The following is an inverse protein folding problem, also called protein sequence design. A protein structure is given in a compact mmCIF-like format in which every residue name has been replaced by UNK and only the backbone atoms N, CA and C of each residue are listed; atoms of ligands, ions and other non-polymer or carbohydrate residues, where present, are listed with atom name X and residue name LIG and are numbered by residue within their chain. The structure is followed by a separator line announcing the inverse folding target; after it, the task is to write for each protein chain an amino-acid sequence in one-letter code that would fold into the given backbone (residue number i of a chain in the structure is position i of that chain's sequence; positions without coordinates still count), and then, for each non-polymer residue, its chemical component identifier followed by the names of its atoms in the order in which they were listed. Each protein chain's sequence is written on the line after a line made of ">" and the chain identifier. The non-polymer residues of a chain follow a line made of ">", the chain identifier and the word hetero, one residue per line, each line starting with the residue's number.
data_IF_429477169281
#
_entry.id   IF_429477169281
#
_cell.length_a   1.000
_cell.length_b   1.000
_cell.length_c   1.000
_cell.angle_alpha   90.00
_cell.angle_beta   90.00
_cell.angle_gamma   90.00
#
_symmetry.space_group_name_H-M   'P 1'
#
loop_
_entity.id
_entity.type
_entity.pdbx_description
1 polymer ?
#
# COMPACT_ATOMS: atom_id res chain seq x y z
N UNK A 1 9.85 74.72 -28.24
CA UNK A 1 9.36 72.81 -28.90
C UNK A 1 10.57 71.69 -28.92
N UNK A 2 10.78 71.22 -27.27
CA UNK A 2 11.96 70.09 -26.79
C UNK A 2 11.08 68.88 -28.33
N UNK A 3 12.15 68.50 -29.39
CA UNK A 3 11.92 67.04 -29.96
C UNK A 3 12.33 66.19 -29.35
N UNK A 4 11.87 65.45 -28.38
CA UNK A 4 12.46 63.93 -27.81
C UNK A 4 12.30 63.32 -28.62
N UNK A 5 13.62 63.14 -29.27
CA UNK A 5 13.57 61.93 -30.21
C UNK A 5 13.97 60.83 -29.39
N UNK A 6 12.59 60.33 -28.98
CA UNK A 6 12.98 58.64 -28.04
C UNK A 6 12.86 57.73 -29.73
N UNK A 7 14.18 56.69 -29.60
CA UNK A 7 13.96 55.46 -30.58
C UNK A 7 12.64 54.59 -30.44
N UNK A 8 12.06 54.67 -31.42
CA UNK A 8 10.46 53.38 -31.42
C UNK A 8 11.17 52.46 -31.57
N UNK A 9 10.19 51.55 -31.22
CA UNK A 9 10.55 50.10 -31.60
C UNK A 9 10.82 50.01 -32.76
N UNK A 10 11.84 49.06 -33.19
CA UNK A 10 12.12 48.72 -34.63
C UNK A 10 11.38 47.88 -35.51
N UNK A 11 10.89 46.73 -34.62
CA UNK A 11 9.56 46.05 -35.13
C UNK A 11 8.23 46.12 -34.70
N UNK A 12 7.23 45.95 -35.46
CA UNK A 12 5.72 45.67 -35.70
C UNK A 12 5.92 44.42 -34.42
N UNK A 13 6.52 43.82 -34.20
CA UNK A 13 6.48 43.16 -33.23
C UNK A 13 6.61 43.51 -32.34
N UNK A 14 8.13 44.11 -31.61
CA UNK A 14 8.57 44.48 -30.42
C UNK A 14 7.09 45.54 -30.23
N UNK A 15 6.40 46.45 -31.03
CA UNK A 15 5.63 47.50 -30.32
C UNK A 15 4.29 46.19 -30.07
N UNK A 16 3.68 45.94 -30.79
CA UNK A 16 2.51 44.65 -30.25
C UNK A 16 2.78 44.46 -28.89
N UNK A 17 4.27 43.86 -28.67
CA UNK A 17 4.28 42.94 -27.38
C UNK A 17 4.45 44.19 -26.21
N UNK A 18 4.92 45.32 -26.58
CA UNK A 18 4.85 46.07 -25.34
C UNK A 18 3.16 46.72 -25.45
N UNK A 19 2.80 46.92 -26.20
CA UNK A 19 1.04 47.45 -25.97
C UNK A 19 0.90 46.23 -25.30
N UNK A 20 0.95 45.10 -25.23
CA UNK A 20 0.99 43.79 -24.69
C UNK A 20 0.76 43.76 -22.96
N UNK A 21 2.25 44.47 -22.58
CA UNK A 21 2.28 44.06 -21.45
C UNK A 21 2.05 45.25 -20.65
N UNK A 22 1.52 46.73 -21.47
CA UNK A 22 0.95 47.97 -20.84
C UNK A 22 -0.93 47.50 -20.98
N UNK A 23 -1.53 46.35 -20.77
CA UNK A 23 -2.78 45.69 -20.79
C UNK A 23 -3.58 46.93 -22.50
N UNK A 24 -3.25 46.99 -23.08
CA UNK A 24 -3.95 48.27 -23.91
C UNK A 24 -5.09 47.37 -24.83
N UNK A 25 -6.11 47.58 -25.36
CA UNK A 25 -6.89 46.49 -25.87
C UNK A 25 -7.66 47.31 -27.12
N UNK A 26 -8.01 48.88 -27.20
CA UNK A 26 -8.36 49.28 -27.75
C UNK A 26 -7.67 50.62 -28.47
N UNK A 27 -8.15 51.13 -29.70
CA UNK A 27 -7.53 52.33 -30.37
C UNK A 27 -7.26 53.32 -29.60
N UNK A 28 -8.72 53.85 -28.58
CA UNK A 28 -8.91 54.86 -27.91
C UNK A 28 -8.19 54.77 -26.53
N UNK A 29 -7.26 53.32 -25.94
CA UNK A 29 -6.98 53.32 -24.99
C UNK A 29 -5.37 53.29 -25.10
N UNK A 30 -4.98 53.26 -26.40
CA UNK A 30 -3.60 53.04 -27.02
C UNK A 30 -3.39 54.77 -27.45
N UNK A 31 -5.07 55.64 -27.72
CA UNK A 31 -4.11 57.26 -27.70
C UNK A 31 -3.75 57.67 -26.62
N UNK A 32 -4.32 57.37 -25.60
CA UNK A 32 -4.13 57.73 -24.61
C UNK A 32 -3.12 57.47 -23.45
N UNK A 33 -3.02 56.09 -23.75
CA UNK A 33 -1.79 55.33 -22.79
C UNK A 33 -0.83 55.07 -23.71
N UNK A 34 -0.03 55.28 -25.00
CA UNK A 34 1.15 55.10 -25.62
C UNK A 34 1.96 55.49 -24.48
N UNK A 35 2.09 56.77 -24.35
CA UNK A 35 3.62 57.25 -24.02
C UNK A 35 3.51 56.61 -22.28
N UNK A 36 2.80 56.03 -21.68
CA UNK A 36 3.34 55.28 -20.61
C UNK A 36 4.64 53.81 -21.03
N UNK A 37 4.87 53.64 -22.48
CA UNK A 37 5.79 53.44 -23.37
C UNK A 37 6.59 54.40 -23.69
N UNK A 38 7.62 55.09 -23.47
CA UNK A 38 8.36 56.09 -24.44
C UNK A 38 8.53 55.75 -25.51
N UNK A 39 9.10 54.33 -25.93
CA UNK A 39 9.11 53.67 -27.00
C UNK A 39 8.05 53.71 -28.28
N UNK A 40 6.89 53.48 -27.66
CA UNK A 40 5.40 54.03 -28.04
C UNK A 40 5.10 54.80 -29.58
N UNK A 41 5.09 54.44 -30.86
CA UNK A 41 4.18 55.32 -31.57
C UNK A 41 3.23 56.01 -31.67
N UNK A 42 3.15 57.40 -31.72
CA UNK A 42 1.72 57.82 -31.58
C UNK A 42 0.52 57.66 -32.85
N UNK A 43 1.58 57.28 -33.67
CA UNK A 43 1.18 56.84 -34.97
C UNK A 43 1.72 55.25 -36.07
N UNK A 44 1.78 54.39 -35.03
CA UNK A 44 2.19 53.40 -35.17
C UNK A 44 2.00 52.47 -36.82
N UNK A 45 0.65 52.70 -37.20
CA UNK A 45 0.29 52.42 -38.97
C UNK A 45 1.01 52.62 -39.51
N UNK A 46 1.42 54.45 -39.20
CA UNK A 46 2.31 55.35 -40.07
C UNK A 46 3.88 54.63 -40.22
N UNK A 47 4.41 54.10 -38.80
CA UNK A 47 5.92 53.89 -38.28
C UNK A 47 5.78 52.54 -38.94
N UNK A 48 5.32 51.62 -38.85
CA UNK A 48 5.46 50.24 -39.29
C UNK A 48 4.51 49.78 -40.33
N UNK A 49 4.41 51.03 -41.69
CA UNK A 49 4.24 50.59 -42.96
C UNK A 49 3.67 49.33 -43.63
N UNK A 50 5.33 48.99 -43.67
CA UNK A 50 5.19 47.95 -44.68
C UNK A 50 5.04 46.70 -43.43
N UNK A 51 4.96 46.67 -42.12
CA UNK A 51 3.94 44.93 -41.83
C UNK A 51 2.92 45.57 -41.53
N UNK A 52 2.13 46.47 -41.22
CA UNK A 52 0.80 47.21 -40.44
C UNK A 52 -0.33 46.46 -40.84
N UNK A 53 -1.16 45.80 -40.44
CA UNK A 53 -2.20 45.24 -41.58
C UNK A 53 -3.31 45.71 -40.61
N UNK A 54 -3.87 45.90 -39.21
CA UNK A 54 -5.20 46.56 -38.87
C UNK A 54 -4.65 46.85 -37.37
N UNK A 55 -5.52 48.09 -36.75
CA UNK A 55 -5.53 48.04 -35.27
C UNK A 55 -5.88 47.05 -34.28
N UNK A 56 -7.17 45.52 -34.66
CA UNK A 56 -7.10 44.57 -34.19
C UNK A 56 -5.81 43.52 -34.01
N UNK A 57 -4.93 43.62 -35.06
CA UNK A 57 -3.66 42.71 -34.93
C UNK A 57 -2.58 43.53 -34.54
N UNK A 58 -2.63 44.75 -34.48
CA UNK A 58 -1.38 45.46 -33.43
C UNK A 58 -2.15 45.35 -32.29
N UNK A 59 -2.91 45.68 -31.74
CA UNK A 59 -3.61 45.49 -30.15
C UNK A 59 -3.77 43.69 -29.65
N UNK A 60 -3.48 42.97 -30.50
CA UNK A 60 -3.35 41.79 -30.42
C UNK A 60 -4.28 41.01 -29.46
N UNK A 61 -5.77 41.54 -30.79
CA UNK A 61 -6.98 41.10 -30.74
C UNK A 61 -7.14 39.66 -31.44
N UNK A 62 -6.05 39.53 -32.20
CA UNK A 62 -6.02 38.40 -33.00
C UNK A 62 -4.94 37.32 -32.03
N UNK A 63 -5.43 35.60 -32.36
CA UNK A 63 -4.97 34.62 -32.25
C UNK A 63 -3.56 34.26 -32.20
N UNK A 64 -2.26 34.44 -30.89
CA UNK A 64 -0.62 34.48 -31.12
C UNK A 64 -0.51 33.13 -30.97
N UNK A 65 0.76 33.75 -31.83
CA UNK A 65 1.85 31.86 -31.95
C UNK A 65 2.00 31.12 -30.28
N UNK A 66 2.50 30.17 -30.42
CA UNK A 66 3.00 29.43 -29.43
C UNK A 66 3.87 30.17 -28.48
N UNK A 67 5.29 30.69 -29.32
CA UNK A 67 6.32 31.33 -29.31
C UNK A 67 5.48 32.84 -28.48
N UNK A 68 5.23 33.28 -29.36
CA UNK A 68 5.20 34.68 -28.62
C UNK A 68 4.18 34.77 -27.37
N UNK A 69 3.42 34.03 -27.18
CA UNK A 69 2.95 33.83 -25.91
C UNK A 69 4.16 33.35 -24.90
N UNK A 70 4.82 32.44 -24.86
CA UNK A 70 5.78 32.13 -23.91
C UNK A 70 6.91 33.18 -23.63
N UNK A 71 7.05 34.30 -24.71
CA UNK A 71 7.67 34.89 -24.29
C UNK A 71 6.96 36.27 -23.49
N UNK A 72 5.80 36.54 -23.88
CA UNK A 72 5.06 37.02 -23.08
C UNK A 72 4.81 36.70 -21.80
N UNK A 73 4.28 35.28 -21.13
CA UNK A 73 4.72 35.02 -20.22
C UNK A 73 5.82 34.79 -19.35
N UNK A 74 6.93 34.43 -20.31
CA UNK A 74 8.42 34.93 -19.34
C UNK A 74 8.28 36.31 -18.66
N UNK A 75 7.84 37.63 -19.65
CA UNK A 75 8.00 38.63 -19.57
C UNK A 75 7.14 39.38 -18.06
N UNK A 76 6.00 38.48 -18.06
CA UNK A 76 5.07 39.06 -17.03
C UNK A 76 5.49 38.36 -15.86
N UNK A 77 6.61 37.20 -16.02
CA UNK A 77 7.10 36.30 -14.29
C UNK A 77 5.82 35.70 -13.53
N UNK A 78 5.62 34.92 -15.32
CA UNK A 78 4.43 33.84 -14.75
C UNK A 78 5.44 32.55 -14.05
N UNK A 79 5.18 32.01 -13.36
CA UNK A 79 6.06 30.64 -12.55
C UNK A 79 5.03 29.47 -12.74
N UNK A 80 3.84 29.59 -12.38
CA UNK A 80 2.78 28.09 -12.62
C UNK A 80 1.86 28.54 -12.90
N UNK A 81 1.03 27.53 -13.34
CA UNK A 81 -0.03 26.94 -13.63
C UNK A 81 -1.37 28.00 -13.15
N UNK A 82 -1.29 28.57 -12.21
CA UNK A 82 -2.54 28.98 -11.02
C UNK A 82 -1.89 30.07 -11.05
N UNK A 83 -0.69 30.86 -11.41
CA UNK A 83 -0.46 32.27 -11.71
C UNK A 83 -0.71 32.78 -12.92
N UNK A 84 -0.93 32.15 -14.11
CA UNK A 84 -1.26 32.04 -15.20
C UNK A 84 -2.47 32.12 -15.74
N UNK A 85 -3.59 31.51 -14.85
CA UNK A 85 -4.93 31.10 -15.07
C UNK A 85 -5.09 32.61 -13.69
N UNK A 86 -4.78 32.87 -12.94
CA UNK A 86 -4.91 34.32 -12.01
C UNK A 86 -4.67 35.16 -12.78
N UNK A 87 -3.31 35.52 -13.35
CA UNK A 87 -2.79 36.77 -14.52
C UNK A 87 -4.15 36.75 -15.96
N UNK A 88 -4.18 35.69 -16.32
CA UNK A 88 -5.20 35.65 -17.43
C UNK A 88 -6.61 36.30 -17.20
N UNK A 89 -6.97 36.61 -16.18
CA UNK A 89 -8.31 37.39 -15.69
C UNK A 89 -8.07 38.57 -16.26
N UNK A 90 -6.52 39.44 -15.48
CA UNK A 90 -5.95 40.65 -15.77
C UNK A 90 -5.62 40.88 -17.40
N UNK A 91 -4.94 39.65 -18.34
CA UNK A 91 -4.53 39.70 -19.53
C UNK A 91 -5.21 38.36 -20.36
N UNK A 92 -6.72 39.69 -20.88
CA UNK A 92 -8.03 38.81 -21.78
C UNK A 92 -6.81 38.09 -22.90
N UNK A 93 -5.91 38.37 -23.79
CA UNK A 93 -5.10 38.06 -24.85
C UNK A 93 -4.41 36.60 -24.56
N UNK A 94 -4.40 36.15 -22.97
CA UNK A 94 -3.67 35.05 -22.86
C UNK A 94 -4.95 34.02 -23.26
N UNK A 95 -4.34 33.21 -23.82
CA UNK A 95 -5.35 31.88 -24.39
C UNK A 95 -5.74 31.24 -23.31
N UNK A 96 -7.06 30.71 -22.78
CA UNK A 96 -7.66 30.38 -21.94
C UNK A 96 -7.38 29.06 -21.60
N UNK A 97 -6.90 28.26 -22.36
CA UNK A 97 -6.35 26.81 -22.47
C UNK A 97 -5.41 26.32 -23.78
N UNK A 98 -4.40 26.98 -23.12
CA UNK A 98 -2.90 26.81 -24.68
C UNK A 98 -2.61 25.42 -24.71
N UNK A 99 -2.91 24.47 -23.80
CA UNK A 99 -2.90 22.88 -24.08
C UNK A 99 -3.52 22.65 -25.50
N UNK A 100 -4.62 23.30 -25.41
CA UNK A 100 -5.67 23.46 -26.55
C UNK A 100 -5.15 24.12 -28.10
N UNK A 101 -4.73 25.02 -27.41
CA UNK A 101 -4.67 25.97 -28.75
C UNK A 101 -3.36 26.11 -29.33
N UNK A 102 -2.34 25.09 -28.72
CA UNK A 102 -1.39 24.82 -29.38
C UNK A 102 -0.66 23.22 -29.28
N UNK A 103 -1.75 22.44 -29.64
CA UNK A 103 -1.85 21.34 -29.29
C UNK A 103 -0.26 20.45 -30.30
N UNK A 104 -0.14 20.79 -31.18
CA UNK A 104 1.08 20.18 -31.87
C UNK A 104 2.49 20.99 -31.00
N UNK A 105 2.73 22.04 -30.43
CA UNK A 105 3.63 22.54 -30.09
C UNK A 105 3.92 22.12 -28.35
N UNK A 106 2.70 22.11 -27.97
CA UNK A 106 2.50 21.91 -26.24
C UNK A 106 3.04 20.39 -25.97
N UNK A 107 4.22 20.94 -24.81
CA UNK A 107 4.95 20.10 -24.41
C UNK A 107 4.38 19.87 -22.64
N UNK A 108 4.03 20.79 -22.21
CA UNK A 108 3.33 20.73 -20.64
C UNK A 108 3.85 22.35 -20.28
N UNK A 109 3.66 22.73 -19.24
CA UNK A 109 3.52 23.66 -18.62
C UNK A 109 5.27 24.12 -18.23
N UNK A 110 5.88 23.38 -17.86
CA UNK A 110 7.37 23.77 -17.46
C UNK A 110 7.51 24.27 -18.84
N UNK A 111 7.97 23.55 -19.95
CA UNK A 111 7.98 24.09 -21.51
C UNK A 111 7.40 25.55 -22.02
N UNK A 112 5.72 25.77 -21.75
CA UNK A 112 5.35 27.05 -21.83
C UNK A 112 5.48 28.01 -21.36
N UNK A 113 5.87 28.07 -19.88
CA UNK A 113 6.23 29.03 -18.46
C UNK A 113 7.52 29.51 -19.02
N UNK A 114 8.43 28.44 -20.20
CA UNK A 114 9.80 29.01 -20.39
C UNK A 114 10.64 28.48 -18.95
N UNK A 115 10.24 27.47 -18.03
CA UNK A 115 11.03 27.17 -17.27
C UNK A 115 12.19 26.26 -17.76
N UNK A 116 13.15 25.87 -17.32
CA UNK A 116 14.49 25.50 -17.57
C UNK A 116 14.12 23.13 -17.13
N UNK A 117 14.39 22.67 -18.49
CA UNK A 117 14.30 21.33 -18.01
C UNK A 117 14.20 20.35 -17.03
N UNK A 118 13.68 20.37 -16.41
CA UNK A 118 14.01 19.56 -15.02
C UNK A 118 15.09 18.85 -15.30
N UNK A 119 16.58 18.81 -14.74
CA UNK A 119 17.84 17.81 -14.60
C UNK A 119 17.20 16.30 -13.37
N UNK A 120 16.43 16.07 -13.94
CA UNK A 120 16.22 14.34 -13.15
C UNK A 120 17.55 13.79 -13.37
N UNK A 121 17.42 13.22 -12.08
CA UNK A 121 18.65 11.69 -12.42
C UNK A 121 17.84 11.25 -14.45
N UNK A 122 18.73 10.14 -14.37
CA UNK A 122 18.26 9.90 -15.78
C UNK A 122 18.18 8.61 -16.02
N UNK A 123 17.81 7.79 -15.07
CA UNK A 123 17.16 6.71 -14.69
C UNK A 123 16.93 6.41 -13.22
N UNK A 124 15.88 5.30 -13.54
CA UNK A 124 15.30 4.84 -12.03
C UNK A 124 16.13 4.41 -11.36
N UNK A 125 17.43 3.53 -12.10
CA UNK A 125 18.72 2.84 -11.40
C UNK A 125 19.21 4.04 -10.95
N UNK A 126 19.93 4.88 -11.12
CA UNK A 126 20.06 6.34 -10.73
C UNK A 126 19.61 6.97 -9.86
N UNK A 127 18.27 6.86 -9.66
CA UNK A 127 17.51 7.66 -8.84
C UNK A 127 17.35 6.57 -7.33
N UNK A 128 17.24 5.01 -7.26
CA UNK A 128 17.14 4.02 -6.67
C UNK A 128 18.35 4.15 -5.71
N UNK A 129 19.56 4.46 -6.92
CA UNK A 129 20.77 4.53 -6.13
C UNK A 129 20.98 5.59 -4.88
N UNK A 130 20.31 6.66 -4.83
CA UNK A 130 20.41 7.92 -4.17
C UNK A 130 19.33 7.18 -3.24
N UNK A 131 18.19 7.04 -3.16
CA UNK A 131 17.52 6.64 -2.20
C UNK A 131 17.85 5.53 -1.11
N UNK A 132 18.34 4.67 -1.57
CA UNK A 132 19.29 3.48 -1.35
C UNK A 132 20.20 4.30 -0.08
N UNK A 133 21.17 4.63 -0.68
CA UNK A 133 22.58 5.88 -0.13
C UNK A 133 21.69 6.58 1.27
N UNK A 134 20.77 7.17 0.78
CA UNK A 134 20.09 7.92 1.62
C UNK A 134 19.26 7.50 2.98
N UNK A 135 19.00 5.95 2.94
CA UNK A 135 18.32 4.94 3.74
C UNK A 135 17.09 6.04 3.17
N UNK A 136 16.01 5.95 2.38
CA UNK A 136 15.00 6.27 1.81
C UNK A 136 14.35 5.39 1.95
N UNK A 137 12.79 5.03 2.61
CA UNK A 137 12.32 4.10 2.38
C UNK A 137 10.68 4.18 2.33
N UNK A 138 10.38 5.44 2.91
CA UNK A 138 9.03 5.71 2.67
C UNK A 138 8.61 7.03 1.60
N UNK A 139 7.19 7.38 1.39
CA UNK A 139 6.92 8.07 0.33
C UNK A 139 7.15 9.59 0.85
N UNK A 140 6.63 9.74 1.95
CA UNK A 140 6.90 10.94 2.84
C UNK A 140 8.69 11.51 2.62
N UNK A 141 9.46 11.03 3.35
CA UNK A 141 10.62 10.82 3.22
C UNK A 141 11.44 10.87 1.55
N UNK A 142 10.35 10.08 0.85
CA UNK A 142 10.67 10.51 -1.05
C UNK A 142 10.01 11.88 -1.21
N UNK A 143 9.37 12.83 -0.62
CA UNK A 143 8.69 14.08 -1.08
C UNK A 143 9.76 14.79 -0.52
N UNK A 144 9.94 14.47 0.96
CA UNK A 144 11.17 15.37 1.93
C UNK A 144 12.17 16.04 1.03
N UNK A 145 12.71 14.50 0.59
CA UNK A 145 13.99 14.76 -0.90
C UNK A 145 13.68 15.49 -1.94
N UNK A 146 12.50 15.39 -2.46
CA UNK A 146 12.28 15.80 -3.95
C UNK A 146 11.94 17.16 -3.12
N UNK A 147 11.85 17.67 -2.47
CA UNK A 147 11.53 18.81 -1.99
C UNK A 147 12.95 20.05 -2.03
N UNK A 148 14.08 19.09 -1.42
CA UNK A 148 15.51 19.71 -1.06
C UNK A 148 16.88 19.53 -2.47
N UNK A 149 16.12 18.30 -3.31
CA UNK A 149 16.89 17.80 -4.46
C UNK A 149 16.36 18.22 -5.86
N UNK A 150 16.34 19.13 -6.07
CA UNK A 150 15.84 19.32 -7.65
C UNK A 150 16.02 18.38 -8.82
N UNK A 151 16.66 17.64 -8.67
CA UNK A 151 16.91 16.21 -9.35
C UNK A 151 16.01 15.25 -9.31
N UNK A 152 15.25 15.02 -8.12
CA UNK A 152 14.26 14.26 -7.54
C UNK A 152 12.73 14.62 -7.88
N UNK A 153 12.46 13.75 -9.11
CA UNK A 153 10.98 14.42 -9.91
C UNK A 153 9.90 14.26 -8.72
N UNK A 154 9.02 15.33 -8.16
CA UNK A 154 7.83 15.09 -7.11
C UNK A 154 6.84 13.57 -8.45
N UNK A 155 6.90 13.50 -9.02
CA UNK A 155 5.70 12.63 -10.11
C UNK A 155 7.00 11.71 -10.60
N UNK A 156 7.70 10.59 -10.10
CA UNK A 156 8.57 9.86 -10.73
C UNK A 156 7.64 8.94 -11.21
N UNK A 157 6.38 8.50 -11.21
CA UNK A 157 5.40 8.07 -12.02
C UNK A 157 5.61 8.79 -13.43
N UNK A 158 5.51 9.58 -13.79
CA UNK A 158 5.41 10.53 -14.88
C UNK A 158 6.69 10.74 -15.58
N UNK A 159 8.07 10.81 -15.26
CA UNK A 159 9.12 10.75 -15.55
C UNK A 159 9.97 9.54 -16.66
N UNK A 160 9.64 8.70 -15.23
CA UNK A 160 10.06 7.17 -15.52
C UNK A 160 8.99 6.21 -16.22
N UNK A 161 8.09 6.98 -16.99
CA UNK A 161 6.66 5.89 -17.17
C UNK A 161 7.20 4.60 -18.13
N UNK A 162 7.87 4.82 -18.56
CA UNK A 162 8.15 3.31 -18.95
C UNK A 162 8.67 2.34 -18.41
N UNK A 163 9.83 2.98 -17.32
CA UNK A 163 10.33 1.71 -16.59
C UNK A 163 9.53 1.34 -14.71
N UNK A 164 8.25 2.38 -14.89
CA UNK A 164 7.91 2.89 -13.34
C UNK A 164 6.96 1.24 -12.94
N UNK A 165 7.28 0.72 -12.33
CA UNK A 165 6.75 -0.56 -11.76
C UNK A 165 5.81 -0.25 -10.25
N UNK A 166 5.51 1.22 -10.17
CA UNK A 166 5.11 1.75 -8.65
C UNK A 166 6.38 1.60 -7.50
N UNK A 167 5.47 2.75 -6.27
CA UNK A 167 6.27 2.99 -5.32
C UNK A 167 6.95 1.80 -4.89
N UNK A 168 6.37 0.46 -5.03
CA UNK A 168 7.29 -0.73 -4.25
C UNK A 168 8.29 -0.88 -4.65
N UNK A 169 8.38 -0.93 -6.15
CA UNK A 169 9.78 -1.13 -6.86
C UNK A 169 10.45 -0.03 -6.28
N UNK A 170 10.47 1.02 -6.73
CA UNK A 170 11.27 1.99 -6.48
C UNK A 170 11.79 2.49 -4.78
N UNK A 171 11.43 2.38 -3.96
CA UNK A 171 11.45 2.53 -2.39
C UNK A 171 12.07 0.92 -2.04
N UNK A 172 12.47 -0.32 -2.98
CA UNK A 172 13.64 -1.45 -2.75
C UNK A 172 12.16 -2.13 -1.64
N UNK A 173 10.74 -2.27 -1.52
CA UNK A 173 10.11 -2.90 -1.19
C UNK A 173 10.17 -4.13 -1.49
N UNK A 174 10.30 -4.41 -2.77
CA UNK A 174 9.66 -5.75 -3.65
C UNK A 174 10.93 -6.85 -3.15
N UNK A 175 12.13 -6.77 -3.16
CA UNK A 175 13.14 -7.44 -3.38
C UNK A 175 12.99 -8.11 -1.76
N UNK A 176 12.45 -8.06 -0.99
CA UNK A 176 12.27 -8.31 0.09
C UNK A 176 11.33 -9.17 0.98
N UNK A 177 11.62 -10.49 0.40
CA UNK A 177 10.85 -11.50 1.07
C UNK A 177 10.53 -11.84 2.50
N UNK A 178 9.26 -11.91 3.12
CA UNK A 178 9.13 -11.87 4.37
C UNK A 178 10.43 -12.67 4.96
N UNK A 179 10.63 -12.15 6.35
CA UNK A 179 11.08 -12.97 7.15
C UNK A 179 11.28 -14.57 7.36
N UNK A 180 12.07 -15.54 7.42
CA UNK A 180 11.64 -16.95 6.94
C UNK A 180 10.82 -17.24 8.23
N UNK A 181 11.56 -17.21 9.31
CA UNK A 181 11.51 -17.68 10.25
C UNK A 181 10.78 -16.48 11.43
N UNK A 182 9.79 -17.20 12.42
CA UNK A 182 9.12 -16.21 13.53
C UNK A 182 10.33 -15.84 14.27
N UNK A 183 11.36 -16.28 14.50
CA UNK A 183 12.18 -16.05 15.45
C UNK A 183 12.67 -14.57 15.33
N UNK A 184 13.72 -14.52 13.72
CA UNK A 184 13.62 -13.60 12.91
C UNK A 184 12.91 -12.38 12.76
N UNK A 185 11.38 -12.37 12.72
CA UNK A 185 10.66 -11.73 12.88
C UNK A 185 10.09 -10.93 14.32
N UNK A 186 10.42 -11.73 15.18
CA UNK A 186 10.89 -11.15 16.58
C UNK A 186 11.58 -10.50 17.31
N UNK A 187 13.19 -10.63 16.34
CA UNK A 187 13.95 -10.02 16.51
C UNK A 187 13.35 -8.90 15.98
N UNK A 188 13.00 -8.41 14.86
CA UNK A 188 12.81 -7.34 14.42
C UNK A 188 12.19 -6.46 15.22
N UNK A 189 10.81 -7.30 15.33
CA UNK A 189 9.52 -6.73 16.28
C UNK A 189 10.59 -6.24 17.22
N UNK A 190 11.06 -6.37 18.28
CA UNK A 190 11.84 -6.29 19.62
C UNK A 190 12.83 -4.99 19.08
N UNK A 191 13.45 -5.19 18.09
CA UNK A 191 14.65 -3.88 17.60
C UNK A 191 13.88 -2.66 17.54
N UNK A 192 12.59 -2.83 16.63
CA UNK A 192 11.79 -1.59 16.86
C UNK A 192 11.52 -1.07 17.85
N UNK A 193 11.41 -1.76 19.02
CA UNK A 193 10.71 -1.48 20.52
C UNK A 193 8.89 -1.65 19.87
N UNK A 194 8.63 -2.53 19.27
CA UNK A 194 6.88 -2.75 19.25
C UNK A 194 6.35 -3.72 20.33
N UNK A 195 5.67 -3.31 21.26
CA UNK A 195 5.44 -3.78 22.45
C UNK A 195 3.54 -4.31 22.21
N UNK A 196 2.75 -3.13 21.36
CA UNK A 196 1.25 -3.63 21.17
C UNK A 196 0.97 -3.87 19.93
N UNK A 197 -0.18 -4.86 20.13
CA UNK A 197 -1.17 -5.07 18.67
C UNK A 197 -0.96 -3.68 18.02
N UNK A 198 -1.55 -2.78 18.55
CA UNK A 198 -2.39 -1.78 17.87
C UNK A 198 -1.01 -0.84 17.22
N UNK A 199 0.34 -0.62 18.14
CA UNK A 199 1.58 -0.82 17.64
C UNK A 199 2.06 -1.03 16.10
N UNK A 200 1.99 -2.87 16.54
CA UNK A 200 2.24 -3.42 15.27
C UNK A 200 1.58 -3.01 14.03
N UNK A 201 0.35 -3.18 14.19
CA UNK A 201 -0.72 -3.13 13.22
C UNK A 201 -0.32 -1.27 12.42
N UNK A 202 0.22 -0.44 12.89
CA UNK A 202 0.72 1.01 12.56
C UNK A 202 1.81 1.44 12.07
N UNK A 203 3.01 0.01 12.77
CA UNK A 203 4.21 0.38 12.35
C UNK A 203 5.19 -0.50 11.86
N UNK A 204 4.03 -1.78 11.56
CA UNK A 204 4.79 -2.73 10.76
C UNK A 204 5.44 -2.95 8.89
N UNK A 205 4.86 -1.78 8.92
CA UNK A 205 5.26 -1.41 7.39
C UNK A 205 6.99 -0.61 7.33
N UNK A 206 7.42 0.02 8.62
CA UNK A 206 8.41 0.84 8.47
C UNK A 206 9.01 -0.58 8.84
N UNK A 207 9.36 -1.55 8.51
CA UNK A 207 9.92 -2.95 8.39
C UNK A 207 9.38 -3.59 7.61
N UNK A 208 9.53 -3.59 6.28
CA UNK A 208 9.07 -4.21 4.62
C UNK A 208 9.07 -5.76 4.79
N UNK A 209 9.68 -6.34 5.67
CA UNK A 209 10.51 -8.11 5.94
C UNK A 209 9.12 -8.44 6.81
N UNK A 210 8.55 -7.14 7.61
CA UNK A 210 7.33 -7.59 8.69
C UNK A 210 6.26 -8.03 8.24
N UNK A 211 5.52 -9.28 8.06
CA UNK A 211 4.18 -9.62 7.10
C UNK A 211 2.74 -8.97 7.63
N UNK A 212 1.94 -8.21 7.28
CA UNK A 212 0.91 -7.85 8.05
C UNK A 212 0.16 -8.70 8.59
N UNK A 213 -0.15 -10.15 8.47
CA UNK A 213 -0.67 -10.95 8.65
C UNK A 213 0.44 -12.35 9.22
N UNK A 214 0.94 -12.20 10.45
CA UNK A 214 2.06 -12.88 11.48
C UNK A 214 1.67 -14.38 11.43
N UNK A 215 0.68 -14.31 12.13
CA UNK A 215 -0.73 -15.47 11.98
C UNK A 215 -0.43 -16.54 11.05
N UNK A 216 -0.85 -16.11 9.75
CA UNK A 216 -1.15 -16.79 8.48
C UNK A 216 0.50 -17.21 8.23
N UNK A 217 1.10 -16.35 8.15
CA UNK A 217 2.74 -16.30 7.69
C UNK A 217 3.57 -17.64 8.22
N UNK A 218 3.85 -17.15 9.56
CA UNK A 218 4.30 -18.72 10.70
C UNK A 218 3.28 -19.82 11.43
N UNK A 219 2.09 -19.79 10.51
CA UNK A 219 1.33 -20.92 11.02
C UNK A 219 1.78 -21.47 11.72
N UNK A 220 2.91 -22.60 11.37
CA UNK A 220 3.40 -23.76 11.79
C UNK A 220 4.49 -23.61 13.12
N UNK A 221 4.95 -22.31 13.75
CA UNK A 221 5.56 -21.51 14.49
C UNK A 221 4.51 -20.85 15.65
N UNK A 222 3.49 -20.28 14.90
CA UNK A 222 2.91 -19.26 15.63
C UNK A 222 2.37 -19.83 17.20
N UNK A 223 2.25 -19.10 18.07
CA UNK A 223 1.73 -19.71 19.19
C UNK A 223 1.18 -18.76 19.81
N UNK A 224 0.96 -17.16 19.38
CA UNK A 224 0.45 -16.18 20.30
C UNK A 224 0.52 -15.02 19.41
N UNK A 225 -0.55 -13.60 19.41
CA UNK A 225 -0.10 -12.38 18.78
C UNK A 225 1.12 -12.23 20.36
N UNK A 226 1.21 -12.27 21.43
CA UNK A 226 1.44 -11.81 22.55
C UNK A 226 2.73 -12.60 22.71
N UNK A 227 3.01 -13.79 22.12
CA UNK A 227 4.47 -14.01 22.24
C UNK A 227 5.09 -13.59 21.05
N UNK A 228 4.64 -13.47 20.34
CA UNK A 228 5.46 -12.62 19.03
C UNK A 228 5.84 -11.40 18.91
N UNK A 229 5.27 -10.71 19.90
CA UNK A 229 5.71 -8.97 20.55
C UNK A 229 6.58 -9.35 21.74
N UNK A 230 6.69 -10.76 21.75
CA UNK A 230 8.16 -10.55 23.32
C UNK A 230 7.23 -10.82 24.89
N UNK A 231 5.71 -10.69 24.50
CA UNK A 231 5.42 -10.67 26.37
C UNK A 231 5.04 -12.05 26.32
N UNK A 232 6.23 -12.63 27.26
CA UNK A 232 5.96 -13.83 27.82
C UNK A 232 5.58 -13.99 29.11
N UNK A 233 4.70 -14.23 28.91
CA UNK A 233 3.64 -14.75 30.40
C UNK A 233 3.00 -15.87 30.51
N UNK A 234 3.85 -17.62 30.35
CA UNK A 234 3.48 -18.60 30.16
C UNK A 234 3.09 -19.12 29.19
N UNK A 235 3.16 -18.61 27.97
CA UNK A 235 2.60 -19.16 26.71
C UNK A 235 3.56 -20.25 26.13
N UNK A 236 4.31 -20.76 26.45
CA UNK A 236 4.57 -21.74 25.64
C UNK A 236 3.81 -22.72 24.70
N UNK A 237 4.22 -23.20 23.46
CA UNK A 237 3.31 -23.84 22.90
C UNK A 237 3.48 -25.43 23.37
N UNK A 238 2.49 -25.92 24.43
CA UNK A 238 2.62 -26.76 25.70
C UNK A 238 2.75 -27.80 24.78
N UNK A 239 3.61 -28.58 24.71
CA UNK A 239 3.98 -30.07 23.38
C UNK A 239 3.08 -30.87 24.53
N UNK A 240 1.61 -30.68 24.47
CA UNK A 240 0.47 -31.86 24.83
C UNK A 240 0.86 -33.34 23.80
N UNK A 241 0.42 -34.48 24.42
CA UNK A 241 0.41 -35.36 23.52
C UNK A 241 -0.30 -35.25 22.39
N UNK A 242 -0.09 -35.82 21.57
CA UNK A 242 -0.68 -35.40 20.13
C UNK A 242 -2.05 -36.41 19.83
N UNK A 243 -1.90 -37.66 20.58
CA UNK A 243 -3.12 -38.68 20.61
C UNK A 243 -3.46 -38.79 21.66
N UNK A 244 -4.87 -39.31 22.12
CA UNK A 244 -5.16 -39.43 23.67
C UNK A 244 -4.79 -40.30 24.24
N UNK A 245 -4.62 -41.76 23.70
CA UNK A 245 -3.81 -42.95 23.83
C UNK A 245 -2.24 -42.58 24.62
N UNK A 246 -1.79 -41.90 23.92
CA UNK A 246 -0.47 -41.66 24.75
C UNK A 246 -0.55 -40.10 25.83
N UNK A 247 -1.59 -39.96 25.60
CA UNK A 247 -2.06 -38.52 27.06
C UNK A 247 -2.75 -39.40 28.14
N UNK A 248 -3.44 -40.53 27.87
CA UNK A 248 -4.01 -41.94 28.98
C UNK A 248 -2.90 -42.50 29.41
N UNK A 249 -1.51 -42.90 28.61
CA UNK A 249 -1.03 -43.69 29.05
C UNK A 249 -0.32 -42.90 29.82
N UNK A 250 0.56 -41.83 30.12
CA UNK A 250 1.18 -41.24 30.61
C UNK A 250 0.28 -41.05 31.88
N UNK A 251 -0.88 -40.54 31.96
CA UNK A 251 -1.71 -40.21 33.15
C UNK A 251 -1.77 -41.54 33.93
N UNK A 252 -1.93 -42.77 33.43
CA UNK A 252 -2.15 -43.81 34.20
C UNK A 252 -0.42 -44.72 34.74
N UNK A 253 0.25 -43.74 34.19
CA UNK A 253 1.71 -44.12 34.14
C UNK A 253 2.43 -43.15 36.16
N UNK A 254 1.43 -41.75 36.06
CA UNK A 254 1.25 -41.09 37.37
C UNK A 254 0.43 -41.71 37.86
N UNK A 255 -0.32 -42.84 37.76
CA UNK A 255 -0.90 -43.67 38.47
C UNK A 255 -2.86 -41.87 39.02
N UNK A 256 -2.55 -41.52 37.85
CA UNK A 256 -3.87 -40.70 37.64
C UNK A 256 -4.82 -41.70 36.88
N UNK A 257 -5.98 -42.36 38.15
CA UNK A 257 -7.00 -43.46 37.17
C UNK A 257 -8.18 -42.49 36.73
N UNK A 258 -8.12 -41.61 37.82
CA UNK A 258 -9.52 -40.62 37.46
C UNK A 258 -9.86 -39.33 37.41
N UNK A 259 -10.36 -38.75 37.21
CA UNK A 259 -10.55 -36.98 37.09
C UNK A 259 -10.14 -36.16 37.63
N UNK A 260 -10.35 -36.82 39.32
CA UNK A 260 -9.79 -36.33 40.61
C UNK A 260 -8.17 -35.97 40.60
N UNK A 261 -7.57 -37.73 40.47
CA UNK A 261 -6.23 -37.85 40.64
C UNK A 261 -5.47 -36.95 39.66
N UNK A 262 -5.79 -36.60 38.60
CA UNK A 262 -5.64 -36.50 37.16
C UNK A 262 -5.42 -34.63 37.82
N UNK A 263 -6.45 -34.18 38.49
CA UNK A 263 -6.04 -32.61 38.66
C UNK A 263 -4.85 -32.60 39.50
N UNK A 264 -4.67 -33.27 40.45
CA UNK A 264 -3.97 -33.32 41.55
C UNK A 264 -2.18 -33.89 40.71
N UNK A 265 -1.92 -34.53 39.51
CA UNK A 265 -1.01 -35.05 39.30
C UNK A 265 -0.61 -34.62 37.84
N UNK A 266 -1.46 -34.20 36.65
CA UNK A 266 -1.07 -33.83 35.77
C UNK A 266 -0.04 -32.83 35.26
N UNK A 267 0.40 -31.69 36.32
CA UNK A 267 1.22 -30.64 36.58
C UNK A 267 2.66 -31.69 36.73
N UNK A 268 2.74 -32.67 37.21
CA UNK A 268 3.97 -34.08 37.10
C UNK A 268 4.74 -34.01 35.74
N UNK A 269 3.41 -33.97 34.85
CA UNK A 269 3.66 -34.19 33.39
C UNK A 269 3.80 -33.00 32.14
N UNK A 270 4.47 -32.40 32.09
CA UNK A 270 4.16 -30.65 31.01
C UNK A 270 3.23 -31.36 29.87
N UNK A 271 3.77 -32.58 29.55
CA UNK A 271 2.67 -32.39 28.20
C UNK A 271 1.36 -33.33 28.68
N UNK A 272 1.07 -32.97 29.57
CA UNK A 272 -0.26 -33.46 29.91
C UNK A 272 -1.31 -32.44 30.11
N UNK A 273 -2.48 -31.98 29.03
CA UNK A 273 -3.35 -31.08 29.20
C UNK A 273 -4.19 -30.97 30.55
N UNK A 274 -4.36 -29.59 30.72
CA UNK A 274 -5.59 -29.57 31.98
C UNK A 274 -6.97 -29.77 32.06
N UNK A 275 -7.59 -30.01 30.96
CA UNK A 275 -8.40 -30.47 30.37
C UNK A 275 -8.47 -31.52 29.28
N UNK A 276 -8.16 -32.65 29.32
CA UNK A 276 -8.06 -33.79 28.75
C UNK A 276 -9.51 -33.74 27.42
N UNK A 277 -10.57 -33.66 28.25
CA UNK A 277 -11.66 -33.78 27.65
C UNK A 277 -11.77 -32.76 26.45
N UNK A 278 -11.92 -31.18 26.95
CA UNK A 278 -11.83 -30.47 26.05
C UNK A 278 -10.18 -30.12 24.94
N UNK A 279 -9.33 -30.98 25.48
CA UNK A 279 -8.73 -30.92 24.28
C UNK A 279 -8.56 -31.98 23.12
N UNK A 280 -9.11 -33.39 23.31
CA UNK A 280 -9.72 -34.20 22.85
C UNK A 280 -11.00 -34.66 22.37
N UNK A 281 -11.87 -33.33 21.54
CA UNK A 281 -12.68 -33.09 21.19
C UNK A 281 -12.83 -34.26 20.40
N UNK A 282 -12.47 -34.88 19.49
CA UNK A 282 -12.85 -35.82 19.01
C UNK A 282 -13.31 -37.26 19.76
N UNK A 283 -12.85 -37.32 20.69
CA UNK A 283 -13.32 -38.37 22.24
C UNK A 283 -14.76 -37.98 22.17
N UNK A 284 -15.11 -36.65 22.75
CA UNK A 284 -16.26 -36.51 23.32
C UNK A 284 -16.82 -36.78 22.48
N UNK A 285 -17.03 -36.46 21.34
CA UNK A 285 -18.14 -36.93 19.89
C UNK A 285 -18.36 -38.53 19.52
N UNK A 286 -17.47 -38.88 20.16
CA UNK A 286 -17.23 -40.54 20.28
C UNK A 286 -18.35 -41.20 21.15
N UNK A 287 -18.90 -40.12 22.22
CA UNK A 287 -19.23 -40.35 23.52
C UNK A 287 -18.54 -41.06 24.59
N UNK A 288 -17.33 -40.60 23.98
CA UNK A 288 -16.40 -41.62 25.64
C UNK A 288 -15.76 -40.45 26.49
N UNK A 289 -15.29 -40.69 27.89
CA UNK A 289 -14.65 -40.11 28.57
C UNK A 289 -13.05 -40.41 28.34
N UNK A 290 -12.05 -39.36 28.94
CA UNK A 290 -10.58 -39.83 28.58
C UNK A 290 -10.29 -40.96 29.75
N UNK A 291 -11.59 -41.10 30.73
CA UNK A 291 -10.75 -42.30 31.48
C UNK A 291 -11.53 -43.63 31.13
N UNK A 292 -12.70 -43.46 29.93
CA UNK A 292 -12.94 -44.87 29.52
C UNK A 292 -12.40 -45.84 29.30
N UNK A 293 -12.76 -47.24 29.66
CA UNK A 293 -11.58 -48.14 28.98
C UNK A 293 -12.32 -48.39 27.55
N UNK A 294 -11.49 -48.53 26.47
CA UNK A 294 -12.24 -48.86 25.02
C UNK A 294 -12.77 -49.88 25.11
N UNK A 295 -14.02 -50.50 25.12
CA UNK A 295 -14.23 -51.26 24.38
C UNK A 295 -13.87 -51.61 23.36
N UNK A 296 -13.31 -53.36 22.78
CA UNK A 296 -12.93 -53.50 22.48
C UNK A 296 -13.54 -53.84 21.00
N UNK A 297 -13.14 -53.04 19.74
CA UNK A 297 -14.41 -53.31 18.45
C UNK A 297 -14.09 -54.86 18.17
N UNK A 298 -15.70 -55.22 19.03
CA UNK A 298 -15.56 -57.00 18.36
C UNK A 298 -16.21 -56.99 17.35
N UNK A 299 -15.20 -57.44 16.14
CA UNK A 299 -16.02 -57.81 14.89
C UNK A 299 -15.49 -56.85 13.84
N UNK A 300 -14.87 -57.72 12.59
CA UNK A 300 -14.57 -56.88 11.72
C UNK A 300 -16.14 -57.41 11.03
N UNK A 301 -16.27 -57.79 10.68
CA UNK A 301 -17.61 -58.78 10.01
C UNK A 301 -18.97 -58.77 10.69
N UNK A 302 -20.11 -59.14 10.33
CA UNK A 302 -21.45 -60.00 10.44
C UNK A 302 -21.42 -61.54 10.52
N UNK A 303 -20.71 -62.12 9.69
CA UNK A 303 -20.33 -63.46 10.08
C UNK A 303 -19.87 -64.00 11.27
N UNK A 304 -18.46 -62.65 11.70
CA UNK A 304 -17.89 -63.20 13.13
C UNK A 304 -18.82 -62.96 14.27
N UNK A 305 -19.69 -61.92 13.77
CA UNK A 305 -20.91 -61.58 15.19
C UNK A 305 -21.87 -63.06 15.05
N UNK A 306 -22.08 -63.60 14.06
CA UNK A 306 -23.29 -64.52 14.16
C UNK A 306 -22.52 -65.89 14.59
N UNK A 307 -21.32 -65.74 14.33
CA UNK A 307 -20.86 -67.26 14.98
C UNK A 307 -20.27 -67.17 16.33
N UNK A 308 -20.64 -65.88 17.23
CA UNK A 308 -20.46 -65.92 19.17
C UNK A 308 -21.85 -65.67 19.16
N UNK A 309 -22.95 -65.40 18.46
CA UNK A 309 -24.27 -65.67 18.64
C UNK A 309 -24.94 -67.22 18.60
N UNK A 310 -24.53 -67.60 18.04
CA UNK A 310 -24.42 -69.45 17.95
C UNK A 310 -23.34 -70.12 19.24
N UNK A 311 -22.10 -70.01 19.44
CA UNK A 311 -21.02 -70.12 20.70
C UNK A 311 -22.11 -69.88 21.58
N UNK A 312 -22.69 -68.88 22.16
CA UNK A 312 -23.24 -68.57 23.46
C UNK A 312 -24.79 -68.68 23.10
N UNK A 313 -25.31 -69.92 22.30
CA UNK A 313 -26.32 -70.25 22.56
C UNK A 313 -27.90 -69.49 22.81
N UNK A 314 -27.46 -68.09 22.29
CA UNK A 314 -28.46 -66.96 22.27
C UNK A 314 -29.72 -67.37 21.71
N UNK A 315 -30.98 -67.61 22.37
CA UNK A 315 -32.03 -67.40 21.79
C UNK A 315 -33.38 -66.93 21.51
N UNK A 316 -32.91 -65.46 22.20
CA UNK A 316 -33.81 -64.51 22.47
C UNK A 316 -33.37 -63.23 22.32
N UNK A 317 -33.84 -62.17 22.05
CA UNK A 317 -33.76 -60.42 22.21
C UNK A 317 -33.29 -60.20 23.05
N UNK A 318 -34.25 -60.82 24.03
CA UNK A 318 -34.46 -60.09 25.76
C UNK A 318 -32.89 -61.19 26.35
N UNK A 319 -32.26 -62.30 25.93
CA UNK A 319 -31.16 -62.86 26.49
C UNK A 319 -30.03 -62.08 25.82
N UNK A 320 -29.83 -61.30 24.17
CA UNK A 320 -29.36 -60.63 23.66
C UNK A 320 -28.89 -59.55 24.85
N UNK A 321 -29.91 -58.62 24.69
CA UNK A 321 -29.65 -57.57 25.26
C UNK A 321 -28.89 -57.52 26.83
N UNK A 322 -29.45 -58.57 27.58
CA UNK A 322 -29.17 -58.95 28.92
C UNK A 322 -27.45 -59.11 29.27
N UNK A 323 -27.27 -59.94 27.64
CA UNK A 323 -25.66 -60.39 27.79
C UNK A 323 -24.77 -59.37 26.85
N UNK A 324 -25.39 -58.48 26.03
CA UNK A 324 -25.08 -57.44 25.89
C UNK A 324 -24.20 -56.28 26.99
N UNK A 325 -25.13 -55.93 27.89
CA UNK A 325 -24.49 -55.27 28.97
C UNK A 325 -23.61 -55.64 29.59
N UNK A 326 -23.16 -57.52 29.71
CA UNK A 326 -21.85 -57.66 30.34
C UNK A 326 -21.10 -58.18 29.63
N UNK A 327 -21.10 -58.24 28.58
CA UNK A 327 -20.43 -59.31 27.82
C UNK A 327 -19.75 -58.34 26.52
N UNK A 328 -18.76 -57.31 26.38
CA UNK A 328 -18.18 -56.70 26.08
C UNK A 328 -17.66 -57.23 24.49
N UNK A 329 -18.03 -58.47 24.35
CA UNK A 329 -17.89 -58.96 22.82
C UNK A 329 -18.99 -59.42 22.25
N UNK A 330 -20.13 -58.79 22.61
CA UNK A 330 -21.93 -58.42 21.66
C UNK A 330 -22.07 -57.60 20.90
N UNK A 331 -22.09 -57.93 19.76
CA UNK A 331 -22.31 -56.24 18.73
C UNK A 331 -23.50 -55.13 19.42
N UNK A 332 -23.54 -54.30 19.33
CA UNK A 332 -24.43 -53.54 19.60
C UNK A 332 -25.55 -53.21 18.34
N UNK A 333 -26.83 -53.52 18.77
CA UNK A 333 -27.76 -53.36 17.65
C UNK A 333 -27.89 -52.00 16.65
N UNK A 334 -27.19 -52.31 15.58
CA UNK A 334 -27.77 -50.90 14.68
C UNK A 334 -29.06 -50.89 14.10
N UNK A 335 -30.29 -50.15 14.16
CA UNK A 335 -31.09 -50.57 13.57
C UNK A 335 -30.72 -50.17 12.33
N UNK A 336 -31.34 -51.50 11.07
CA UNK A 336 -31.22 -51.26 9.86
C UNK A 336 -32.00 -49.68 8.78
#
# INVERSE_FOLDING_TARGET
>A
MSKRNYANYKSLSEAQRAVRLLNIRTSDEYKLRYKEDTKLSSTPQRFYIDDWVSWPDFLGTVPMTFTEVQELVRALNIHSSEEYHTQRKEYLWLPSNPNRSYKAEWKGWPDFLGQPAAEYYQSLSELTAVLVKSRIQTKDQYFELAVKDSKVPVRPDRVYSNDWEGWRSLLGRYLSKPYLTMGDAQTAVSAMKIRTRAEYKKRYKENYKLPSRPDVLYKNEWVSFDYFLGKSSGLTKKNYYSTVHEARKAALELGATNLELYRQKYRSDSRLPPNPNKFYKSYQKIGRSFFEQERKKVFATFSEACSIVKELNIKTSIEYKKRYKVNGRLPGGGKN
#
